data_IF_862242114606
#
_entry.id   IF_862242114606
#
_cell.length_a   1.000
_cell.length_b   1.000
_cell.length_c   1.000
_cell.angle_alpha   90.00
_cell.angle_beta   90.00
_cell.angle_gamma   90.00
#
_symmetry.space_group_name_H-M   'P 1'
#
loop_
_entity.id
_entity.type
_entity.pdbx_description
1 polymer ?
#
# COMPACT_ATOMS: atom_id res chain seq x y z
N UNK A 1 11.10 45.66 3.24
CA UNK A 1 11.17 45.28 1.95
C UNK A 1 11.26 43.41 2.05
N UNK A 2 10.80 42.82 2.35
CA UNK A 2 10.91 41.32 1.87
C UNK A 2 11.88 40.75 0.75
N UNK A 3 13.10 40.65 0.57
CA UNK A 3 13.36 40.31 -0.88
C UNK A 3 13.06 38.94 -1.08
N UNK A 4 12.35 38.54 -1.80
CA UNK A 4 11.49 37.20 -2.41
C UNK A 4 12.50 36.35 -2.84
N UNK A 5 13.02 35.23 -1.70
CA UNK A 5 14.03 34.49 -2.44
C UNK A 5 13.86 33.97 -3.63
N UNK A 6 14.83 34.17 -4.60
CA UNK A 6 14.70 33.46 -6.40
C UNK A 6 15.67 32.41 -5.87
N UNK A 7 15.41 30.86 -5.99
CA UNK A 7 16.85 30.28 -5.98
C UNK A 7 17.65 29.70 -7.20
N UNK A 8 18.90 30.09 -7.64
CA UNK A 8 20.09 30.14 -8.51
C UNK A 8 19.40 28.25 -9.05
N UNK A 9 19.27 27.66 -8.76
CA UNK A 9 19.46 26.16 -9.07
C UNK A 9 17.89 25.69 -8.89
N UNK A 10 16.70 25.44 -10.05
CA UNK A 10 15.49 25.08 -9.83
C UNK A 10 15.36 24.12 -10.78
N UNK A 11 15.43 22.64 -10.28
CA UNK A 11 15.27 21.58 -11.49
C UNK A 11 13.78 21.82 -12.02
N UNK A 12 13.65 21.46 -13.27
CA UNK A 12 11.99 21.25 -13.74
C UNK A 12 11.46 20.07 -13.17
N UNK A 13 10.21 20.31 -12.58
CA UNK A 13 9.15 18.65 -12.76
C UNK A 13 9.14 18.19 -13.18
N UNK A 14 9.23 16.48 -13.23
CA UNK A 14 9.04 15.32 -14.37
C UNK A 14 7.31 15.43 -14.48
N UNK A 15 7.28 15.14 -15.54
CA UNK A 15 5.57 14.90 -16.05
C UNK A 15 4.85 13.66 -15.04
N UNK A 16 5.50 12.99 -14.54
CA UNK A 16 4.70 11.76 -13.32
C UNK A 16 5.09 12.08 -11.98
N UNK A 17 6.14 12.82 -12.03
CA UNK A 17 6.69 13.55 -10.19
C UNK A 17 5.69 13.72 -9.46
N UNK A 18 5.61 13.26 -8.15
CA UNK A 18 5.22 13.88 -6.77
C UNK A 18 5.86 15.23 -6.34
N UNK A 19 4.88 16.02 -6.39
CA UNK A 19 5.35 17.31 -5.44
C UNK A 19 5.92 17.36 -4.60
N UNK A 20 6.25 16.37 -3.57
CA UNK A 20 7.09 16.19 -2.64
C UNK A 20 8.48 15.38 -2.78
N UNK A 21 8.20 14.37 -4.19
CA UNK A 21 9.70 14.54 -4.78
C UNK A 21 10.34 15.60 -5.19
N UNK A 22 9.50 16.25 -6.12
CA UNK A 22 10.35 18.00 -6.99
C UNK A 22 10.58 18.61 -6.21
N UNK A 23 9.94 18.85 -4.81
CA UNK A 23 10.71 20.08 -4.07
C UNK A 23 11.72 19.15 -3.12
N UNK A 24 11.59 17.79 -2.52
CA UNK A 24 12.53 17.37 -2.40
C UNK A 24 13.84 17.43 -3.08
N UNK A 25 13.99 16.96 -4.67
CA UNK A 25 15.16 17.35 -5.09
C UNK A 25 15.78 18.72 -5.46
N UNK A 26 14.70 20.06 -5.66
CA UNK A 26 15.16 21.06 -5.47
C UNK A 26 16.25 21.77 -3.76
N UNK A 27 15.59 20.70 -3.24
CA UNK A 27 16.41 21.32 -1.55
C UNK A 27 16.95 20.32 -1.93
N UNK A 28 17.37 19.15 -2.24
CA UNK A 28 18.97 18.45 -2.50
C UNK A 28 19.87 19.13 -3.02
N UNK A 29 19.25 20.21 -3.55
CA UNK A 29 20.58 21.30 -4.70
C UNK A 29 21.32 22.42 -3.88
N UNK A 30 20.47 22.45 -2.66
CA UNK A 30 21.09 23.00 -1.65
C UNK A 30 21.55 22.50 -0.26
N UNK A 31 21.91 21.01 -0.10
CA UNK A 31 22.19 20.30 0.49
C UNK A 31 21.62 20.47 2.05
N UNK A 32 19.84 20.38 1.63
CA UNK A 32 18.75 20.57 2.36
C UNK A 32 17.65 20.12 2.11
N UNK A 33 16.64 19.67 3.12
CA UNK A 33 15.65 19.12 3.60
C UNK A 33 14.40 20.13 2.95
N UNK A 34 13.40 19.57 1.93
CA UNK A 34 12.20 20.23 1.54
C UNK A 34 11.55 21.16 2.98
N UNK A 35 11.71 20.34 4.10
CA UNK A 35 11.10 21.34 5.11
C UNK A 35 11.94 22.74 5.57
N UNK A 36 12.69 22.44 5.52
CA UNK A 36 14.27 23.50 5.61
C UNK A 36 14.22 24.27 5.26
N UNK A 37 14.18 24.17 3.53
CA UNK A 37 14.30 25.00 2.48
C UNK A 37 12.97 26.07 2.38
N UNK A 38 11.82 25.17 2.71
CA UNK A 38 10.56 25.94 3.13
C UNK A 38 10.27 27.43 4.05
N UNK A 39 10.94 26.36 5.40
CA UNK A 39 11.10 27.57 6.60
C UNK A 39 12.22 29.05 5.81
N UNK A 40 13.07 28.46 5.45
CA UNK A 40 13.75 29.70 4.39
C UNK A 40 13.58 30.60 3.24
N UNK A 41 12.60 29.65 3.26
CA UNK A 41 11.98 30.91 1.69
C UNK A 41 10.81 31.58 2.64
N UNK A 42 10.38 31.03 3.80
CA UNK A 42 8.86 31.11 4.35
C UNK A 42 9.77 32.42 5.29
N UNK A 43 10.88 32.91 5.44
CA UNK A 43 11.21 33.70 6.26
C UNK A 43 10.98 34.19 7.51
N UNK A 44 10.97 35.34 8.39
CA UNK A 44 10.95 35.16 9.93
C UNK A 44 9.18 35.56 10.06
N UNK A 45 8.65 35.60 9.46
CA UNK A 45 6.89 35.67 9.35
C UNK A 45 6.24 34.38 9.45
N UNK A 46 6.80 33.34 8.79
CA UNK A 46 6.85 31.53 8.65
C UNK A 46 6.76 31.04 9.39
N UNK A 47 6.52 31.15 10.76
CA UNK A 47 6.68 30.12 11.51
C UNK A 47 5.45 28.73 11.90
N UNK A 48 4.97 28.87 11.11
CA UNK A 48 3.60 27.51 10.89
C UNK A 48 3.79 27.30 9.45
N UNK A 49 4.74 27.50 8.81
CA UNK A 49 5.21 26.82 7.37
C UNK A 49 6.18 26.09 7.28
N UNK A 50 6.78 25.73 8.57
CA UNK A 50 7.78 24.36 8.79
C UNK A 50 6.65 23.16 9.64
N UNK A 51 5.64 23.39 9.49
CA UNK A 51 4.47 22.41 10.36
C UNK A 51 3.84 21.14 9.21
N UNK A 52 4.18 21.67 7.98
CA UNK A 52 2.78 20.98 6.97
C UNK A 52 3.90 20.43 5.75
N UNK A 53 3.70 18.99 6.00
CA UNK A 53 4.26 17.96 5.13
C UNK A 53 3.77 18.29 3.98
N UNK A 54 4.06 18.29 3.02
CA UNK A 54 3.35 18.74 1.86
C UNK A 54 3.06 17.02 0.90
N UNK A 55 1.53 17.78 1.13
CA UNK A 55 0.27 16.68 0.39
C UNK A 55 0.59 16.88 -1.18
N UNK A 56 1.10 15.41 -1.48
CA UNK A 56 0.84 15.33 -2.69
C UNK A 56 -0.81 15.13 -3.47
N UNK A 57 -1.40 15.06 -2.70
CA UNK A 57 -2.84 14.80 -3.13
C UNK A 57 -3.56 16.27 -3.47
N UNK A 58 -3.78 16.72 -2.39
CA UNK A 58 -4.45 18.52 -2.42
C UNK A 58 -3.42 19.39 -1.46
N UNK A 59 -2.36 19.94 -2.69
CA UNK A 59 -1.70 20.24 -1.85
C UNK A 59 -1.88 21.89 -1.65
N UNK A 60 -1.35 22.68 -0.63
CA UNK A 60 -1.82 24.23 0.10
C UNK A 60 -1.14 24.67 -0.75
N UNK A 61 -1.96 25.45 -1.40
CA UNK A 61 -1.71 26.99 -2.49
C UNK A 61 -0.82 27.84 -2.18
N UNK A 62 -0.98 28.07 -0.87
CA UNK A 62 -0.02 29.06 -0.45
C UNK A 62 1.45 28.79 -0.67
N UNK A 63 1.68 27.64 0.16
CA UNK A 63 2.87 27.05 -0.15
C UNK A 63 3.03 26.67 -1.74
N UNK A 64 2.42 25.88 -2.36
CA UNK A 64 2.37 26.02 -4.08
C UNK A 64 3.15 27.72 -4.65
N UNK A 65 2.29 28.36 -3.76
CA UNK A 65 2.91 29.48 -4.60
C UNK A 65 4.14 30.07 -4.20
N UNK A 66 4.58 29.68 -2.82
CA UNK A 66 5.98 30.21 -2.43
C UNK A 66 6.58 29.06 -3.36
N UNK A 67 7.10 27.91 -3.20
CA UNK A 67 7.35 27.04 -4.46
C UNK A 67 8.06 27.81 -5.83
N UNK A 68 6.46 27.84 -6.54
CA UNK A 68 6.52 28.52 -7.56
C UNK A 68 7.43 29.84 -7.65
N UNK A 69 7.01 30.93 -7.08
CA UNK A 69 7.91 31.91 -7.11
C UNK A 69 9.39 31.29 -7.09
N UNK A 70 9.90 31.42 -5.97
CA UNK A 70 11.45 30.93 -5.25
C UNK A 70 11.68 29.72 -6.90
N UNK A 71 11.41 29.31 -7.07
CA UNK A 71 11.67 28.44 -8.54
C UNK A 71 11.10 29.17 -10.16
N UNK A 72 10.72 29.90 -10.51
CA UNK A 72 9.99 30.42 -11.29
C UNK A 72 9.18 29.36 -12.19
N UNK A 73 8.20 28.67 -11.20
CA UNK A 73 7.33 27.63 -12.58
C UNK A 73 6.18 28.47 -12.29
N UNK A 74 5.49 28.17 -13.10
CA UNK A 74 3.92 28.31 -12.94
C UNK A 74 3.31 27.06 -12.43
N UNK A 75 2.00 28.27 -10.61
CA UNK A 75 1.77 27.63 -9.93
C UNK A 75 0.53 26.85 -10.22
N UNK A 76 -0.28 26.91 -11.66
CA UNK A 76 -1.08 26.09 -12.05
C UNK A 76 -0.78 24.98 -12.60
N UNK A 77 1.16 25.24 -13.20
CA UNK A 77 1.46 23.79 -13.86
C UNK A 77 2.11 22.87 -12.57
N UNK A 78 1.84 23.48 -11.35
CA UNK A 78 2.35 22.53 -10.32
C UNK A 78 1.51 21.98 -9.69
N UNK A 79 0.11 22.75 -9.49
CA UNK A 79 -1.41 22.70 -9.14
C UNK A 79 -1.49 20.97 -9.97
N UNK A 80 -1.62 21.14 -11.23
CA UNK A 80 -1.92 19.95 -12.10
C UNK A 80 -0.84 18.77 -11.72
N UNK A 81 0.19 19.03 -11.12
CA UNK A 81 0.74 17.44 -10.64
C UNK A 81 -0.09 16.91 -9.27
N UNK A 82 -0.55 17.55 -8.13
CA UNK A 82 -1.52 17.33 -6.87
C UNK A 82 -1.47 16.06 -7.70
N UNK A 83 -1.76 14.88 -7.17
CA UNK A 83 -2.76 13.61 -6.94
C UNK A 83 -4.15 14.04 -7.16
N UNK A 84 -4.81 14.60 -6.49
CA UNK A 84 -6.02 15.18 -7.28
C UNK A 84 -6.27 15.79 -8.45
N UNK A 85 -5.41 16.41 -8.95
CA UNK A 85 -5.67 16.94 -10.65
C UNK A 85 -5.20 15.77 -11.51
N UNK A 86 -4.06 14.66 -11.21
CA UNK A 86 -3.72 13.72 -12.28
C UNK A 86 -5.08 12.57 -12.31
N UNK A 87 -5.27 12.23 -11.08
CA UNK A 87 -6.32 11.17 -11.06
C UNK A 87 -7.42 11.85 -10.48
N UNK A 88 -8.82 12.77 -11.26
CA UNK A 88 -9.87 13.30 -10.80
C UNK A 88 -11.16 12.33 -10.48
N UNK A 89 -10.86 11.19 -11.13
CA UNK A 89 -11.76 10.34 -10.84
C UNK A 89 -11.62 9.37 -9.76
N UNK A 90 -10.56 9.47 -9.16
CA UNK A 90 -9.80 8.36 -8.06
C UNK A 90 -10.51 9.01 -5.98
N UNK A 91 -11.15 8.47 -5.36
CA UNK A 91 -11.72 8.67 -4.43
C UNK A 91 -10.20 8.97 -4.06
N UNK A 92 -9.79 9.96 -2.79
CA UNK A 92 -8.61 10.45 -1.37
C UNK A 92 -8.53 9.19 -0.92
N UNK A 93 -9.49 8.20 -0.53
CA UNK A 93 -9.15 6.49 0.29
C UNK A 93 -7.98 5.73 -0.60
N UNK A 94 -8.16 6.15 -1.76
CA UNK A 94 -7.34 5.22 -3.13
C UNK A 94 -5.86 5.95 -2.68
N UNK A 95 -5.32 6.71 -2.57
CA UNK A 95 -3.71 7.35 -2.26
C UNK A 95 -3.59 6.79 -0.44
N UNK A 96 -2.27 6.13 -1.14
CA UNK A 96 -1.45 6.10 0.34
C UNK A 96 -1.23 7.31 0.82
N UNK A 97 -1.25 7.32 2.07
CA UNK A 97 -0.75 8.87 2.78
C UNK A 97 0.53 8.65 3.65
N UNK A 98 0.86 7.36 3.82
CA UNK A 98 2.69 7.42 4.66
C UNK A 98 3.79 7.20 3.63
N UNK A 99 4.25 5.60 3.21
CA UNK A 99 5.38 5.56 2.66
C UNK A 99 5.30 5.77 1.34
N UNK A 100 5.69 6.22 0.73
CA UNK A 100 5.46 5.74 -1.29
C UNK A 100 6.68 4.94 -1.24
N UNK A 101 6.07 3.54 -2.00
CA UNK A 101 6.66 2.48 -2.00
C UNK A 101 7.76 2.72 -3.33
N UNK A 102 8.60 2.19 -3.60
CA UNK A 102 9.55 2.74 -4.67
C UNK A 102 9.90 1.50 -5.76
N UNK A 103 10.31 1.35 -7.26
CA UNK A 103 10.23 0.50 -7.93
C UNK A 103 12.10 1.05 -7.80
N UNK A 104 13.26 -0.08 -7.37
CA UNK A 104 14.76 0.80 -7.71
C UNK A 104 15.11 0.19 -8.48
N UNK A 105 14.78 -0.40 -10.05
CA UNK A 105 15.06 -0.45 -11.41
C UNK A 105 14.56 0.84 -12.05
N UNK A 106 13.53 1.31 -11.43
CA UNK A 106 13.26 3.21 -12.06
C UNK A 106 14.33 3.89 -11.89
N UNK A 107 14.67 3.69 -10.21
CA UNK A 107 16.05 4.61 -10.08
C UNK A 107 17.21 4.27 -10.81
N UNK A 108 17.51 3.26 -11.72
CA UNK A 108 18.48 2.78 -11.88
C UNK A 108 18.59 3.14 -13.51
N UNK A 109 16.82 3.03 -14.55
CA UNK A 109 16.68 3.46 -15.07
C UNK A 109 16.70 5.22 -15.51
N UNK A 110 16.38 5.82 -14.48
CA UNK A 110 16.64 7.40 -14.65
C UNK A 110 17.99 7.70 -14.45
N UNK A 111 19.16 7.04 -13.85
CA UNK A 111 20.79 6.67 -14.07
C UNK A 111 21.01 6.67 -14.96
N UNK A 112 20.36 5.71 -15.88
CA UNK A 112 21.19 5.21 -17.14
C UNK A 112 20.99 6.21 -18.03
N UNK A 113 19.48 6.70 -18.24
CA UNK A 113 19.00 7.96 -19.08
C UNK A 113 19.71 9.37 -18.59
N UNK A 114 20.83 9.32 -17.48
CA UNK A 114 21.71 10.66 -17.15
C UNK A 114 20.69 11.45 -16.53
N UNK A 115 19.81 11.32 -15.98
CA UNK A 115 18.69 11.69 -15.31
C UNK A 115 18.94 11.74 -13.69
N UNK A 116 18.12 12.77 -12.68
CA UNK A 116 18.30 12.44 -11.56
C UNK A 116 17.36 11.56 -11.39
N UNK A 117 17.26 10.91 -10.30
CA UNK A 117 16.20 9.80 -9.70
C UNK A 117 15.11 10.68 -9.21
N UNK A 118 13.70 10.16 -8.72
CA UNK A 118 12.24 10.69 -8.18
C UNK A 118 11.38 10.00 -8.26
N UNK A 119 10.41 10.15 -7.35
CA UNK A 119 9.46 9.45 -6.38
C UNK A 119 7.97 9.60 -7.82
N UNK A 120 7.62 8.90 -9.09
CA UNK A 120 6.54 8.78 -9.68
C UNK A 120 5.44 9.06 -8.65
N UNK A 121 4.24 9.67 -9.37
CA UNK A 121 2.91 9.94 -8.89
C UNK A 121 1.81 8.84 -8.96
N UNK A 122 2.31 7.77 -9.53
CA UNK A 122 0.88 6.61 -10.07
C UNK A 122 2.05 5.43 -8.92
N UNK A 123 2.80 5.61 -7.97
CA UNK A 123 3.33 5.06 -6.80
C UNK A 123 2.79 4.82 -5.38
N UNK A 124 1.72 6.26 -5.45
CA UNK A 124 0.98 6.47 -4.41
C UNK A 124 -0.45 5.50 -4.65
N UNK A 125 -0.46 5.03 -5.71
CA UNK A 125 -2.18 4.84 -6.05
C UNK A 125 -2.22 3.33 -4.76
N UNK A 126 -3.10 3.10 -4.15
CA UNK A 126 -3.27 1.98 -3.27
C UNK A 126 -3.42 0.63 -4.04
N UNK A 127 -3.96 0.24 -5.02
CA UNK A 127 -3.55 -1.09 -5.78
C UNK A 127 -2.35 -0.73 -6.67
N UNK A 128 -1.43 0.11 -6.49
CA UNK A 128 -0.12 -0.09 -7.21
C UNK A 128 1.14 -0.42 -6.08
N UNK A 129 1.20 -2.06 -6.43
CA UNK A 129 2.18 -3.06 -5.74
C UNK A 129 3.24 -3.47 -6.52
N UNK A 130 2.92 -3.57 -8.39
CA UNK A 130 3.95 -4.25 -8.69
C UNK A 130 4.49 -2.60 -9.80
N UNK A 131 5.47 -2.52 -10.45
CA UNK A 131 5.78 -1.48 -11.17
C UNK A 131 5.60 -1.74 -12.65
N UNK A 132 4.89 -1.27 -13.28
CA UNK A 132 3.99 -1.58 -14.64
C UNK A 132 5.50 -1.74 -15.88
N UNK A 133 6.54 -0.84 -15.69
CA UNK A 133 7.65 -0.89 -16.74
C UNK A 133 8.85 -2.03 -16.65
N UNK A 134 9.08 -2.05 -15.06
CA UNK A 134 9.91 -3.27 -14.89
C UNK A 134 9.33 -4.69 -14.29
N UNK A 135 7.85 -4.96 -14.09
CA UNK A 135 6.83 -6.06 -13.44
C UNK A 135 7.91 -6.32 -12.55
N UNK A 136 8.27 -5.43 -11.56
CA UNK A 136 9.12 -5.95 -10.25
C UNK A 136 8.28 -5.56 -9.44
N UNK A 137 7.61 -6.60 -8.11
CA UNK A 137 7.16 -5.69 -6.90
C UNK A 137 7.67 -4.38 -6.56
N UNK A 138 6.91 -3.55 -5.92
CA UNK A 138 7.14 -2.14 -5.37
C UNK A 138 8.05 -2.56 -3.93
N UNK A 139 8.82 -1.96 -3.51
CA UNK A 139 9.72 -1.74 -2.35
C UNK A 139 9.15 -0.67 -1.10
N UNK A 140 8.39 -0.91 0.25
CA UNK A 140 8.67 -0.11 0.92
C UNK A 140 9.39 0.00 2.30
N UNK A 141 10.53 -1.39 2.12
CA UNK A 141 11.59 -1.26 2.92
C UNK A 141 12.69 -1.34 2.25
N UNK A 142 13.61 -0.97 3.33
CA UNK A 142 15.07 -1.00 2.24
C UNK A 142 15.78 -2.12 2.06
N UNK A 143 16.31 -2.65 1.26
CA UNK A 143 17.14 -4.23 1.00
C UNK A 143 18.35 -4.61 2.00
N UNK A 144 18.90 -3.22 2.22
CA UNK A 144 19.80 -3.11 3.20
C UNK A 144 19.94 -3.24 4.32
N UNK A 145 18.76 -2.60 5.00
CA UNK A 145 18.35 -2.70 6.45
C UNK A 145 16.93 -3.01 6.64
N UNK A 146 16.09 -3.73 6.10
CA UNK A 146 14.97 -4.15 5.97
C UNK A 146 14.13 -2.95 6.87
N UNK A 147 14.28 -1.69 7.28
CA UNK A 147 13.78 -1.10 7.64
C UNK A 147 12.41 -0.41 6.58
N UNK A 148 11.43 0.52 7.33
CA UNK A 148 10.12 0.91 6.25
C UNK A 148 11.55 1.93 6.01
N UNK A 149 11.07 2.21 4.34
CA UNK A 149 11.93 3.01 3.52
C UNK A 149 11.36 4.22 3.54
N UNK A 150 12.37 5.01 4.12
CA UNK A 150 12.29 6.65 4.25
C UNK A 150 13.18 7.24 3.06
N UNK A 151 13.47 8.01 2.18
CA UNK A 151 14.21 8.48 1.36
C UNK A 151 14.72 9.96 1.56
N UNK A 152 15.90 10.13 1.30
CA UNK A 152 16.43 11.40 1.19
C UNK A 152 17.11 11.58 -0.89
N UNK A 153 17.41 12.73 -1.05
CA UNK A 153 18.05 12.69 -2.06
C UNK A 153 19.10 13.56 -1.80
N UNK A 154 20.31 12.66 -2.53
CA UNK A 154 21.05 13.38 -2.42
C UNK A 154 22.42 13.52 -3.48
N UNK A 155 23.51 14.36 -3.69
CA UNK A 155 24.31 14.51 -4.88
C UNK A 155 24.95 13.42 -4.86
N UNK A 156 25.33 12.66 -6.02
CA UNK A 156 26.35 11.74 -6.56
C UNK A 156 26.84 11.74 -8.02
N UNK A 157 27.93 11.82 -8.32
CA UNK A 157 28.33 11.69 -9.73
C UNK A 157 27.55 12.68 -10.68
N UNK A 158 27.18 14.32 -10.35
CA UNK A 158 26.67 15.05 -10.94
C UNK A 158 25.27 15.03 -10.79
N UNK A 159 24.57 13.85 -10.72
CA UNK A 159 22.92 13.16 -10.31
C UNK A 159 22.28 13.28 -9.16
N UNK A 160 21.15 13.73 -8.86
CA UNK A 160 20.68 13.52 -7.83
C UNK A 160 20.26 11.61 -7.89
N UNK A 161 20.52 11.15 -6.29
CA UNK A 161 20.22 9.87 -6.53
C UNK A 161 19.58 9.00 -5.15
N UNK A 162 18.80 8.37 -4.62
CA UNK A 162 18.34 8.28 -3.69
C UNK A 162 18.71 7.39 -2.76
N UNK A 163 18.79 7.47 -1.31
CA UNK A 163 19.23 6.95 -0.35
C UNK A 163 18.70 6.60 0.59
N UNK A 164 18.67 5.59 1.51
CA UNK A 164 17.78 5.37 2.78
C UNK A 164 18.48 6.11 3.63
N UNK A 165 17.41 7.02 4.20
CA UNK A 165 17.73 8.00 5.83
C UNK A 165 18.21 7.73 6.90
N UNK A 166 17.82 5.67 6.79
CA UNK A 166 18.35 5.02 7.86
C UNK A 166 19.71 4.86 8.18
N UNK A 167 20.29 3.85 6.83
CA UNK A 167 21.16 3.25 6.98
C UNK A 167 22.33 3.96 5.51
N UNK A 168 21.96 4.92 5.50
CA UNK A 168 22.73 5.96 3.85
C UNK A 168 22.90 4.85 2.92
N UNK A 169 22.37 3.53 2.80
CA UNK A 169 22.22 2.57 1.80
C UNK A 169 21.91 3.63 0.33
N UNK A 170 22.61 3.40 -0.84
CA UNK A 170 22.62 3.85 -2.03
C UNK A 170 20.56 3.28 -2.46
N UNK A 171 19.88 3.70 -3.09
CA UNK A 171 18.17 2.64 -3.02
C UNK A 171 18.89 2.36 -5.08
N UNK A 172 19.58 1.76 -5.43
CA UNK A 172 20.02 0.85 -6.29
C UNK A 172 19.14 -0.64 -6.41
N UNK A 173 18.61 -1.17 -7.57
CA UNK A 173 18.12 -2.85 -7.81
C UNK A 173 19.28 -3.78 -7.62
N UNK A 174 20.60 -3.21 -7.82
CA UNK A 174 21.79 -4.35 -8.21
C UNK A 174 21.90 -4.86 -9.20
N UNK A 175 22.82 -4.31 -10.67
CA UNK A 175 22.37 -5.15 -11.51
C UNK A 175 22.73 -6.35 -11.55
N UNK A 176 21.69 -7.13 -12.26
CA UNK A 176 21.79 -8.27 -12.73
C UNK A 176 21.59 -9.83 -11.70
N UNK A 177 21.59 -9.65 -10.93
CA UNK A 177 20.64 -10.92 -9.75
C UNK A 177 19.67 -11.44 -11.14
N UNK A 178 19.77 -12.89 -11.55
CA UNK A 178 18.73 -13.33 -12.66
C UNK A 178 17.46 -13.57 -11.41
N UNK A 179 16.46 -12.29 -12.08
CA UNK A 179 15.25 -12.44 -10.88
C UNK A 179 14.71 -14.21 -11.13
N UNK A 180 14.60 -14.82 -9.55
CA UNK A 180 13.83 -16.15 -9.55
C UNK A 180 12.25 -15.98 -10.50
N UNK A 181 12.56 -17.05 -11.53
CA UNK A 181 11.27 -16.91 -12.36
C UNK A 181 10.39 -17.44 -11.38
N UNK A 182 9.94 -17.61 -10.40
CA UNK A 182 8.76 -17.92 -9.59
C UNK A 182 8.25 -16.37 -9.52
N UNK A 183 9.23 -15.51 -8.29
CA UNK A 183 9.04 -14.31 -8.34
C UNK A 183 8.52 -13.53 -9.32
N UNK A 184 9.19 -13.78 -10.82
CA UNK A 184 8.57 -12.81 -11.48
C UNK A 184 7.60 -13.18 -12.30
N UNK A 185 6.64 -15.02 -12.18
CA UNK A 185 5.42 -14.83 -12.66
C UNK A 185 4.94 -14.54 -11.62
N UNK A 186 4.92 -14.39 -10.11
CA UNK A 186 3.84 -14.11 -9.09
C UNK A 186 3.91 -12.66 -9.14
N UNK A 187 4.40 -11.71 -9.57
CA UNK A 187 4.59 -10.27 -10.12
C UNK A 187 3.67 -9.88 -11.18
N UNK A 188 4.13 -10.73 -12.49
CA UNK A 188 2.82 -10.82 -13.49
C UNK A 188 1.67 -10.58 -12.96
N UNK A 189 1.64 -12.01 -12.48
CA UNK A 189 -0.09 -12.40 -12.22
C UNK A 189 -0.93 -11.01 -11.27
N UNK A 190 0.07 -10.80 -10.46
CA UNK A 190 -0.27 -9.25 -9.50
C UNK A 190 -0.26 -8.25 -10.73
N UNK A 191 0.27 -7.96 -11.25
CA UNK A 191 0.43 -6.69 -12.07
C UNK A 191 -0.96 -6.86 -13.17
N UNK A 192 -1.37 -8.08 -13.72
CA UNK A 192 -2.76 -8.55 -13.77
C UNK A 192 -3.48 -7.86 -13.20
N UNK A 193 -3.63 -8.07 -11.70
CA UNK A 193 -5.10 -8.11 -11.16
C UNK A 193 -5.18 -7.11 -10.05
N UNK A 194 -4.08 -5.75 -10.44
CA UNK A 194 -3.48 -4.77 -10.27
C UNK A 194 -4.60 -3.75 -10.93
N UNK A 195 -3.98 -4.18 -12.78
CA UNK A 195 -4.46 -3.66 -14.02
C UNK A 195 -5.68 -3.59 -13.82
N UNK A 196 -6.23 -4.53 -13.08
CA UNK A 196 -8.16 -4.42 -13.46
C UNK A 196 -8.71 -3.86 -12.15
N UNK A 197 -8.17 -3.69 -11.32
CA UNK A 197 -8.10 -2.97 -9.82
C UNK A 197 -8.52 -1.60 -10.57
N UNK A 198 -7.12 -1.14 -11.15
CA UNK A 198 -7.22 0.55 -11.52
C UNK A 198 -8.41 1.06 -12.67
N UNK A 199 -8.32 -0.34 -13.38
CA UNK A 199 -10.05 -0.07 -14.13
C UNK A 199 -11.12 0.12 -13.29
N UNK A 200 -11.13 -0.46 -12.47
CA UNK A 200 -12.75 -0.62 -11.91
C UNK A 200 -12.83 0.65 -10.97
N UNK A 201 -11.67 1.05 -10.04
CA UNK A 201 -11.87 2.06 -9.39
C UNK A 201 -11.92 3.70 -10.19
N UNK A 202 -11.12 3.38 -11.64
CA UNK A 202 -11.59 4.59 -12.38
C UNK A 202 -13.42 4.76 -13.19
N UNK A 203 -13.45 3.37 -13.70
CA UNK A 203 -14.87 3.53 -14.48
C UNK A 203 -15.74 3.13 -13.99
N UNK A 204 -16.12 2.18 -13.32
CA UNK A 204 -17.12 1.96 -12.66
C UNK A 204 -17.51 2.15 -11.39
N UNK A 205 -18.71 3.30 -10.71
CA UNK A 205 -19.37 3.61 -9.09
C UNK A 205 -19.92 2.18 -8.92
N UNK A 206 -20.46 1.33 -9.30
CA UNK A 206 -21.53 0.25 -8.53
C UNK A 206 -20.22 -1.22 -8.21
N UNK A 207 -19.06 -1.03 -9.52
CA UNK A 207 -18.45 -2.39 -9.19
C UNK A 207 -17.16 -1.77 -8.22
N UNK A 208 -17.26 -0.57 -7.95
CA UNK A 208 -15.96 0.39 -7.29
C UNK A 208 -16.70 -0.27 -5.56
N UNK A 209 -18.22 0.33 -5.35
CA UNK A 209 -19.02 0.26 -4.53
C UNK A 209 -18.30 -1.33 -3.98
N UNK A 210 -18.77 -2.34 -4.74
CA UNK A 210 -18.63 -3.78 -3.99
C UNK A 210 -17.39 -3.90 -3.96
N UNK A 211 -16.31 -3.35 -4.53
CA UNK A 211 -14.87 -3.64 -4.15
C UNK A 211 -14.58 -2.95 -2.96
N UNK A 212 -14.59 -1.59 -2.95
CA UNK A 212 -14.32 -1.19 -1.30
C UNK A 212 -14.89 -1.81 -0.19
N UNK A 213 -16.00 -2.34 0.19
CA UNK A 213 -17.01 -3.19 0.71
C UNK A 213 -16.43 -4.89 0.91
N UNK A 214 -16.07 -5.34 -0.08
CA UNK A 214 -14.94 -6.50 -0.14
C UNK A 214 -13.49 -6.81 0.78
N UNK A 215 -13.07 -4.98 0.39
CA UNK A 215 -11.55 -4.83 0.70
C UNK A 215 -12.17 -4.68 2.20
N UNK A 216 -13.23 -3.87 2.48
CA UNK A 216 -13.09 -3.56 3.97
C UNK A 216 -14.28 -4.26 4.54
N UNK A 217 -14.31 -5.78 4.34
CA UNK A 217 -15.29 -6.85 5.13
C UNK A 217 -13.75 -7.81 5.07
N UNK A 218 -12.89 -8.07 4.38
CA UNK A 218 -11.78 -8.61 4.13
C UNK A 218 -10.88 -8.24 5.26
N UNK A 219 -10.90 -6.86 5.79
CA UNK A 219 -9.73 -6.37 7.01
C UNK A 219 -10.78 -5.76 8.48
N UNK A 220 -12.12 -6.04 8.02
CA UNK A 220 -12.86 -5.74 9.51
C UNK A 220 -12.62 -6.92 10.31
N UNK A 221 -12.62 -6.64 11.49
CA UNK A 221 -12.12 -7.18 12.84
C UNK A 221 -12.95 -8.81 13.04
N UNK A 222 -12.34 -9.71 13.32
CA UNK A 222 -13.01 -11.06 13.08
C UNK A 222 -14.15 -10.81 14.67
N UNK A 223 -15.50 -11.24 14.62
CA UNK A 223 -16.28 -11.25 15.31
C UNK A 223 -16.44 -9.97 16.36
N UNK A 224 -15.75 -9.27 16.57
CA UNK A 224 -16.23 -7.87 17.68
C UNK A 224 -15.68 -6.88 17.38
N UNK A 225 -15.93 -6.09 17.20
CA UNK A 225 -15.03 -4.51 17.03
C UNK A 225 -13.81 -4.63 18.64
N UNK A 226 -12.06 -3.86 17.95
CA UNK A 226 -11.27 -4.09 18.72
C UNK A 226 -10.59 -5.38 18.18
N UNK A 227 -11.16 -6.20 18.02
CA UNK A 227 -10.52 -7.28 17.44
C UNK A 227 -8.90 -7.74 16.52
N UNK A 228 -7.81 -7.80 16.63
CA UNK A 228 -6.38 -7.10 16.03
C UNK A 228 -6.57 -8.17 14.55
N UNK A 229 -7.27 -9.39 14.74
CA UNK A 229 -7.20 -10.23 13.54
C UNK A 229 -8.56 -10.25 12.50
N UNK A 230 -8.20 -9.94 11.64
CA UNK A 230 -8.86 -9.45 9.70
C UNK A 230 -9.43 -10.77 9.83
N UNK A 231 -11.18 -10.42 9.37
CA UNK A 231 -11.95 -11.54 8.60
C UNK A 231 -10.82 -12.42 7.74
N UNK A 232 -9.97 -11.56 6.98
CA UNK A 232 -9.28 -12.39 5.78
C UNK A 232 -8.05 -13.53 6.52
N UNK A 233 -8.07 -13.75 8.11
CA UNK A 233 -7.32 -14.69 8.65
C UNK A 233 -7.74 -15.76 8.66
N UNK A 234 -9.46 -15.87 8.05
CA UNK A 234 -10.11 -17.26 7.77
C UNK A 234 -9.57 -17.97 6.44
N UNK A 235 -9.16 -16.92 5.70
CA UNK A 235 -8.67 -17.31 4.60
C UNK A 235 -7.75 -17.79 4.09
N UNK A 236 -6.90 -18.26 5.39
CA UNK A 236 -5.92 -18.91 5.53
C UNK A 236 -5.82 -20.17 6.50
N UNK A 237 -6.62 -20.63 7.19
CA UNK A 237 -7.22 -21.49 8.06
C UNK A 237 -5.93 -22.00 8.58
N UNK A 238 -5.47 -20.79 9.85
CA UNK A 238 -4.44 -21.64 10.01
C UNK A 238 -5.06 -21.22 11.65
N UNK A 239 -4.38 -22.21 12.20
CA UNK A 239 -5.33 -22.19 13.50
C UNK A 239 -4.17 -21.41 14.84
N UNK A 240 -4.23 -19.97 15.33
CA UNK A 240 -3.42 -19.05 16.29
C UNK A 240 -3.02 -18.22 15.65
N UNK A 241 -3.54 -18.29 14.55
CA UNK A 241 -2.35 -17.01 13.27
C UNK A 241 -3.02 -15.54 14.15
N UNK A 242 -1.91 -14.95 13.82
CA UNK A 242 -2.04 -13.37 14.75
C UNK A 242 -2.09 -12.81 13.71
N UNK A 243 -2.58 -11.36 13.29
CA UNK A 243 -2.46 -10.21 12.28
C UNK A 243 -1.29 -9.74 12.88
N UNK A 244 -0.08 -9.87 12.06
CA UNK A 244 1.21 -8.84 12.12
C UNK A 244 0.99 -7.69 12.42
N UNK A 245 2.42 -6.79 13.04
CA UNK A 245 1.86 -5.69 14.17
C UNK A 245 1.98 -4.90 12.57
N UNK A 246 2.33 -4.77 11.67
CA UNK A 246 2.47 -4.50 10.08
C UNK A 246 1.04 -4.30 9.93
N UNK A 247 0.44 -4.68 9.91
CA UNK A 247 -1.27 -5.03 9.07
C UNK A 247 -2.49 -4.40 10.09
N UNK A 248 -1.73 -4.79 11.35
CA UNK A 248 -2.91 -4.23 12.54
C UNK A 248 -3.68 -2.60 12.44
N UNK A 249 -2.80 -1.87 11.66
CA UNK A 249 -3.31 -0.63 11.72
C UNK A 249 -4.23 -0.33 10.58
N UNK A 250 -4.33 -1.48 9.44
CA UNK A 250 -5.20 -1.35 8.92
C UNK A 250 -6.37 -2.09 8.88
N UNK A 251 -6.51 -3.01 10.33
CA UNK A 251 -7.71 -3.57 10.36
C UNK A 251 -8.82 -2.71 11.47
N UNK A 252 -10.15 -2.65 11.09
CA UNK A 252 -11.56 -2.11 11.48
C UNK A 252 -11.02 -0.77 10.44
N UNK A 253 -9.74 0.11 9.79
CA UNK A 253 -10.30 1.33 8.78
C UNK A 253 -11.35 1.15 7.79
N UNK A 254 -12.03 2.11 7.21
CA UNK A 254 -12.72 2.43 6.00
C UNK A 254 -11.49 2.08 4.90
N UNK A 255 -10.56 2.96 5.13
CA UNK A 255 -10.04 2.64 3.92
C UNK A 255 -8.48 2.10 4.11
N UNK A 256 -8.78 0.28 4.14
CA UNK A 256 -7.90 -0.83 4.48
C UNK A 256 -6.02 -0.23 3.94
N UNK A 257 -6.59 -0.54 2.53
CA UNK A 257 -5.24 -0.48 1.71
C UNK A 257 -4.29 1.02 1.73
N UNK A 258 -4.47 2.05 2.65
CA UNK A 258 -4.05 3.02 2.74
C UNK A 258 -2.82 2.72 3.87
N UNK A 259 -3.02 2.07 4.50
CA UNK A 259 -1.94 1.55 5.92
C UNK A 259 -1.51 0.23 5.80
N UNK A 260 -1.55 -0.54 4.32
CA UNK A 260 -0.90 -1.58 4.42
C UNK A 260 0.53 -1.48 3.84
N UNK A 261 1.39 -2.29 3.89
CA UNK A 261 2.75 -2.47 2.93
C UNK A 261 1.94 -3.13 1.73
N UNK A 262 2.96 -3.02 0.63
CA UNK A 262 3.14 -3.62 -0.27
C UNK A 262 2.75 -5.06 -0.71
N UNK A 263 3.19 -6.23 0.15
CA UNK A 263 3.21 -7.06 0.04
C UNK A 263 1.81 -7.63 0.62
N UNK A 264 0.97 -7.23 1.83
CA UNK A 264 -0.43 -7.14 2.68
C UNK A 264 -1.34 -6.46 0.95
N UNK A 265 -0.89 -4.97 0.72
CA UNK A 265 -1.78 -4.94 -0.85
C UNK A 265 -2.10 -6.24 -1.65
N UNK A 266 -0.88 -6.27 -2.26
CA UNK A 266 -0.77 -7.45 -3.14
C UNK A 266 -1.58 -8.93 -2.60
N UNK A 267 -1.13 -9.30 -0.93
CA UNK A 267 -2.04 -10.11 -0.95
C UNK A 267 -3.74 -10.14 -1.15
N UNK A 268 -4.07 -8.75 -0.76
CA UNK A 268 -5.16 -8.87 -0.86
C UNK A 268 -5.82 -8.86 -2.25
N UNK A 269 -5.21 -8.21 -3.05
CA UNK A 269 -5.34 -8.06 -4.39
C UNK A 269 -5.94 -9.86 -4.90
N UNK A 270 -4.88 -10.66 -4.40
CA UNK A 270 -4.83 -12.03 -4.76
C UNK A 270 -6.14 -12.79 -3.99
N UNK A 271 -6.54 -12.65 -2.67
CA UNK A 271 -7.71 -13.02 -2.02
C UNK A 271 -8.94 -12.14 -2.71
N UNK A 272 -8.97 -11.35 -3.50
CA UNK A 272 -10.19 -10.46 -4.17
C UNK A 272 -10.09 -11.70 -5.50
N UNK A 273 -9.17 -12.20 -6.04
CA UNK A 273 -9.57 -12.77 -7.24
C UNK A 273 -9.80 -13.84 -7.12
N UNK A 274 -9.01 -14.51 -6.09
CA UNK A 274 -8.99 -16.19 -5.28
C UNK A 274 -10.86 -16.04 -4.81
N UNK A 275 -11.41 -15.42 -3.96
CA UNK A 275 -13.25 -15.28 -3.91
C UNK A 275 -14.09 -15.31 -4.87
N UNK A 276 -12.93 -13.79 -5.86
CA UNK A 276 -14.45 -13.26 -6.78
C UNK A 276 -14.61 -13.86 -8.51
N UNK A 277 -12.98 -14.37 -8.95
CA UNK A 277 -12.77 -14.77 -10.22
C UNK A 277 -11.83 -13.79 -11.03
N UNK A 278 -12.05 -13.69 -12.00
CA UNK A 278 -11.64 -12.77 -12.81
C UNK A 278 -12.56 -11.10 -12.86
N UNK A 279 -13.68 -11.30 -12.20
CA UNK A 279 -14.52 -10.14 -12.21
C UNK A 279 -13.94 -9.32 -10.89
N UNK A 280 -13.17 -9.77 -9.64
CA UNK A 280 -12.37 -9.44 -8.71
C UNK A 280 -13.24 -8.67 -7.60
N UNK A 281 -14.80 -8.62 -8.33
CA UNK A 281 -15.96 -7.88 -7.21
C UNK A 281 -16.96 -8.85 -7.47
N UNK A 282 -17.50 -8.57 -5.63
CA UNK A 282 -18.94 -9.19 -5.66
C UNK A 282 -19.81 -9.38 -6.68
N UNK A 283 -20.66 -10.55 -6.86
CA UNK A 283 -21.69 -9.99 -8.15
C UNK A 283 -23.52 -10.24 -7.25
N UNK A 284 -24.39 -10.12 -7.47
CA UNK A 284 -25.53 -10.11 -7.31
C UNK A 284 -25.70 -11.20 -5.81
N UNK A 285 -24.85 -12.72 -6.48
CA UNK A 285 -25.24 -13.43 -5.72
C UNK A 285 -23.28 -14.15 -5.02
N UNK A 286 -23.27 -13.69 -3.57
CA UNK A 286 -21.86 -14.06 -3.33
C UNK A 286 -21.43 -15.38 -3.27
N UNK A 287 -20.16 -15.97 -3.80
CA UNK A 287 -19.94 -17.24 -4.02
C UNK A 287 -19.65 -17.88 -2.23
N UNK A 288 -20.08 -19.13 -1.94
CA UNK A 288 -20.49 -19.46 -0.48
C UNK A 288 -19.01 -19.08 -0.02
N UNK A 289 -17.83 -19.21 -0.35
CA UNK A 289 -16.57 -18.91 0.50
C UNK A 289 -16.24 -17.59 1.20
N UNK A 290 -16.59 -16.63 0.03
CA UNK A 290 -16.95 -14.97 0.62
C UNK A 290 -18.06 -14.94 1.73
N UNK A 291 -19.42 -15.80 1.44
CA UNK A 291 -20.09 -15.66 2.00
C UNK A 291 -19.92 -16.17 3.53
N UNK A 292 -19.14 -17.12 3.73
CA UNK A 292 -19.00 -18.43 5.23
C UNK A 292 -17.96 -17.02 5.79
N UNK A 293 -16.65 -16.29 5.41
CA UNK A 293 -15.96 -15.03 5.48
C UNK A 293 -16.95 -13.88 6.20
N UNK A 294 -17.49 -13.69 5.08
CA UNK A 294 -17.89 -11.88 5.75
C UNK A 294 -19.14 -12.08 6.68
N UNK A 295 -19.60 -13.14 6.94
CA UNK A 295 -20.65 -13.21 7.90
C UNK A 295 -19.79 -13.46 8.95
N UNK A 296 -18.38 -14.07 9.62
CA UNK A 296 -17.80 -13.12 10.45
C UNK A 296 -17.15 -11.90 10.81
N UNK A 297 -17.71 -11.05 9.75
CA UNK A 297 -17.32 -9.73 10.12
C UNK A 297 -17.62 -9.25 11.39
N UNK A 298 -17.09 -8.11 12.13
CA UNK A 298 -17.57 -7.09 12.86
C UNK A 298 -18.67 -6.16 12.85
N UNK A 299 -19.70 -6.12 13.14
CA UNK A 299 -20.39 -4.74 13.11
C UNK A 299 -19.74 -3.80 12.94
N UNK A 300 -19.65 -2.89 11.54
CA UNK A 300 -18.95 -1.60 11.87
C UNK A 300 -19.87 -0.48 11.16
N UNK A 301 -19.85 0.53 11.61
CA UNK A 301 -21.16 1.75 11.44
C UNK A 301 -20.63 1.76 9.88
N UNK A 302 -19.85 1.87 9.32
CA UNK A 302 -19.71 2.51 7.46
C UNK A 302 -19.77 0.58 6.92
N UNK A 303 -19.80 -0.28 7.72
CA UNK A 303 -19.91 -1.41 6.52
C UNK A 303 -21.69 -1.62 6.34
N UNK A 304 -22.69 -1.36 7.65
CA UNK A 304 -23.86 -1.35 7.62
C UNK A 304 -24.31 -0.09 6.98
N UNK A 305 -23.15 0.51 6.17
CA UNK A 305 -24.29 1.54 5.39
C UNK A 305 -23.82 1.06 3.36
N UNK A 306 -23.14 -0.20 3.25
CA UNK A 306 -23.32 -0.38 1.85
C UNK A 306 -24.23 -0.67 1.32
N UNK A 307 -24.30 -0.91 0.01
CA UNK A 307 -25.91 -0.53 -1.08
C UNK A 307 -26.31 -1.68 -0.17
N UNK A 308 -27.49 -2.03 0.12
CA UNK A 308 -28.46 -3.08 0.48
C UNK A 308 -28.59 -4.14 0.13
N UNK A 309 -28.01 -5.27 -0.18
CA UNK A 309 -27.75 -6.72 -0.79
C UNK A 309 -28.85 -7.33 0.48
N UNK A 310 -29.93 -6.47 0.93
CA UNK A 310 -30.97 -7.03 1.71
C UNK A 310 -32.33 -6.72 1.22
N UNK A 311 -32.36 -6.15 0.56
CA UNK A 311 -33.79 -5.58 -0.06
C UNK A 311 -34.32 -6.26 -1.30
N UNK A 312 -34.80 -7.88 -0.34
CA UNK A 312 -35.68 -8.95 -0.92
C UNK A 312 -36.78 -8.93 -0.01
N UNK A 313 -37.67 -7.79 0.15
CA UNK A 313 -38.93 -8.04 1.16
C UNK A 313 -39.71 -9.13 0.12
N UNK A 314 -39.33 -10.77 0.67
CA UNK A 314 -39.54 -11.53 0.56
C UNK A 314 -39.65 -12.98 1.52
N UNK A 315 -40.26 -13.00 2.59
CA UNK A 315 -40.28 -14.08 3.23
C UNK A 315 -40.00 -15.40 2.40
N UNK A 316 -38.88 -16.24 2.22
CA UNK A 316 -38.90 -18.03 1.64
C UNK A 316 -37.82 -18.17 2.51
N UNK A 317 -38.32 -19.17 3.51
CA UNK A 317 -37.41 -20.73 3.68
C UNK A 317 -35.86 -20.87 2.82
N UNK A 318 -35.29 -20.50 3.71
CA UNK A 318 -33.73 -21.24 2.17
C UNK A 318 -34.21 -22.97 2.55
N UNK A 319 -34.81 -23.02 1.02
CA UNK A 319 -34.53 -24.85 0.59
C UNK A 319 -33.14 -24.84 0.72
N UNK A 320 -32.79 -25.49 1.01
CA UNK A 320 -31.26 -26.24 1.20
C UNK A 320 -31.78 -27.41 -0.04
N UNK A 321 -31.36 -26.92 -1.34
CA UNK A 321 -31.72 -27.84 -2.55
C UNK A 321 -30.38 -29.02 -2.32
N UNK A 322 -30.95 -29.72 -1.96
CA UNK A 322 -30.28 -31.51 -1.58
C UNK A 322 -30.18 -31.72 -3.28
N UNK A 323 -28.85 -31.52 -3.67
CA UNK A 323 -27.93 -32.50 -4.45
C UNK A 323 -27.03 -32.34 -4.63
N UNK A 324 -27.49 -34.43 -4.58
CA UNK A 324 -26.38 -34.94 -3.81
C UNK A 324 -24.51 -34.44 -4.92
N UNK A 325 -23.70 -34.15 -4.03
CA UNK A 325 -22.60 -34.97 -4.00
C UNK A 325 -21.64 -35.49 -5.14
N UNK A 326 -21.48 -34.57 -6.31
CA UNK A 326 -20.12 -34.86 -6.93
C UNK A 326 -18.91 -34.52 -6.16
N UNK A 327 -18.09 -35.45 -5.70
CA UNK A 327 -16.79 -35.66 -4.73
C UNK A 327 -16.42 -34.26 -5.91
N UNK A 328 -16.15 -33.29 -5.84
CA UNK A 328 -14.33 -32.51 -6.16
C UNK A 328 -13.02 -33.07 -5.95
N UNK A 329 -13.07 -34.21 -6.65
CA UNK A 329 -11.80 -34.37 -7.65
C UNK A 329 -10.37 -33.51 -7.35
N UNK A 330 -9.77 -33.65 -6.35
CA UNK A 330 -8.16 -34.09 -6.62
C UNK A 330 -8.05 -33.57 -8.25
N UNK A 331 -7.56 -32.36 -8.51
CA UNK A 331 -6.45 -31.58 -9.17
C UNK A 331 -5.51 -30.12 -8.70
N UNK A 332 -4.57 -30.84 -8.03
CA UNK A 332 -3.62 -30.01 -7.73
C UNK A 332 -3.39 -28.83 -7.65
N UNK A 333 -3.76 -27.96 -6.86
CA UNK A 333 -2.57 -26.59 -6.62
C UNK A 333 -2.28 -27.25 -5.30
N UNK A 334 -0.80 -26.76 -5.38
CA UNK A 334 0.27 -27.21 -4.29
C UNK A 334 -0.04 -27.55 -2.89
N UNK A 335 0.83 -28.89 -2.63
CA UNK A 335 1.34 -29.88 -1.47
C UNK A 335 2.08 -29.33 -1.05
N UNK A 336 2.20 -28.79 0.28
CA UNK A 336 3.12 -29.13 1.43
C UNK A 336 2.27 -29.26 2.42
N UNK A 337 2.58 -30.44 3.06
CA UNK A 337 2.58 -31.92 3.97
C UNK A 337 2.65 -31.17 5.11
N UNK A 338 1.79 -31.36 6.45
CA UNK A 338 2.26 -31.36 7.70
C UNK A 338 0.68 -31.73 8.20
N UNK A 339 0.67 -33.29 8.71
CA UNK A 339 -0.05 -33.78 9.16
C UNK A 339 -0.53 -33.50 10.80
N UNK A 340 -1.52 -33.12 11.33
CA UNK A 340 -2.32 -33.41 12.16
C UNK A 340 -2.01 -33.81 13.74
N UNK A 341 -2.31 -33.19 14.84
CA UNK A 341 -2.63 -33.97 15.66
C UNK A 341 -2.79 -32.83 17.66
N UNK A 342 -3.83 -32.45 17.90
CA UNK A 342 -3.29 -31.99 19.25
C UNK A 342 -4.24 -31.24 19.47
N UNK A 343 -5.74 -31.23 19.62
CA UNK A 343 -6.63 -30.75 20.73
C UNK A 343 -6.22 -31.42 21.75
N UNK A 344 -5.72 -30.53 23.28
CA UNK A 344 -6.46 -30.58 24.45
C UNK A 344 -6.08 -29.28 25.61
N UNK A 345 -7.31 -29.05 26.04
CA UNK A 345 -6.86 -28.53 27.81
C UNK A 345 -6.18 -26.88 27.64
N UNK A 346 -7.01 -26.12 28.28
CA UNK A 346 -7.05 -24.95 28.75
C UNK A 346 -7.67 -24.77 29.99
N UNK A 347 -7.35 -25.40 31.29
CA UNK A 347 -7.54 -24.67 32.64
C UNK A 347 -6.77 -23.58 33.34
N UNK A 348 -7.10 -22.60 34.12
CA UNK A 348 -6.53 -21.49 34.21
C UNK A 348 -5.27 -21.54 35.23
N UNK A 349 -4.40 -20.51 35.62
CA UNK A 349 -3.34 -19.93 36.63
C UNK A 349 -2.68 -20.69 37.49
N UNK A 350 -1.25 -19.94 38.12
CA UNK A 350 -1.31 -18.91 38.38
C UNK A 350 -0.16 -18.42 38.34
N UNK A 351 0.38 -17.73 39.18
CA UNK A 351 0.97 -15.81 38.84
C UNK A 351 2.72 -16.05 39.45
N UNK A 352 3.27 -14.94 38.27
CA UNK A 352 4.79 -14.20 38.76
C UNK A 352 6.19 -15.07 38.50
N UNK A 353 6.69 -14.73 37.62
CA UNK A 353 7.79 -13.77 37.73
C UNK A 353 8.98 -13.54 36.80
N UNK A 354 9.21 -11.67 36.95
CA UNK A 354 10.25 -11.63 35.80
C UNK A 354 11.75 -12.17 35.95
N UNK A 355 11.89 -12.66 35.21
CA UNK A 355 13.42 -12.74 34.58
C UNK A 355 13.66 -11.80 33.49
N UNK A 356 14.78 -11.01 33.21
CA UNK A 356 15.46 -10.40 32.00
C UNK A 356 15.58 -11.71 31.09
N UNK A 357 15.07 -11.75 30.38
CA UNK A 357 15.72 -12.58 28.99
C UNK A 357 16.09 -11.64 28.05
N UNK A 358 17.13 -12.06 27.18
CA UNK A 358 17.64 -11.25 25.69
C UNK A 358 16.92 -11.70 24.78
N UNK A 359 16.04 -10.38 23.73
CA UNK A 359 15.40 -10.49 22.93
C UNK A 359 16.48 -11.25 21.59
N UNK A 360 16.40 -12.57 21.16
CA UNK A 360 16.63 -13.56 20.07
C UNK A 360 15.35 -12.64 19.31
N UNK A 361 15.22 -11.97 18.58
CA UNK A 361 14.42 -11.50 17.28
C UNK A 361 14.30 -12.83 16.78
N UNK A 362 12.88 -13.45 16.81
CA UNK A 362 12.81 -14.65 16.04
C UNK A 362 11.87 -13.81 14.60
N UNK A 363 12.35 -14.33 13.35
CA UNK A 363 11.21 -13.80 12.61
C UNK A 363 9.90 -13.67 12.46
N UNK A 364 8.86 -12.92 12.77
CA UNK A 364 7.96 -13.12 12.63
C UNK A 364 7.27 -13.62 11.62
N UNK A 365 6.61 -15.08 11.73
CA UNK A 365 6.10 -16.01 10.59
C UNK A 365 5.25 -15.11 9.45
N UNK A 366 5.99 -14.80 8.59
CA UNK A 366 5.17 -14.14 7.51
C UNK A 366 4.78 -15.28 6.54
N UNK A 367 3.56 -15.08 6.30
CA UNK A 367 3.00 -16.30 5.61
C UNK A 367 3.77 -16.99 4.77
N UNK A 368 4.02 -18.38 4.53
CA UNK A 368 5.27 -19.39 3.50
C UNK A 368 4.81 -18.53 1.91
N UNK A 369 3.66 -18.41 1.42
CA UNK A 369 3.66 -17.29 0.04
C UNK A 369 4.73 -15.90 0.53
N UNK A 370 4.58 -15.22 1.53
CA UNK A 370 5.48 -14.00 1.45
C UNK A 370 6.62 -14.47 2.05
N UNK A 371 6.41 -15.87 2.36
CA UNK A 371 8.05 -15.74 2.79
C UNK A 371 8.87 -15.72 1.67
N UNK A 372 8.61 -16.68 1.15
CA UNK A 372 9.01 -17.30 -0.32
C UNK A 372 9.29 -16.07 -1.59
N UNK A 373 8.49 -15.40 -1.33
CA UNK A 373 8.36 -14.25 -2.37
C UNK A 373 9.29 -12.76 -1.87
N UNK A 374 9.32 -12.56 -0.05
CA UNK A 374 10.35 -11.29 0.14
C UNK A 374 11.05 -11.33 1.48
N UNK A 375 11.51 -12.24 1.30
CA UNK A 375 12.74 -13.12 1.94
C UNK A 375 14.02 -13.39 1.18
#
# INVERSE_FOLDING_TARGET
MMVSARLPVAPRPFMDELLSSWMARVAARYGSEALELVVYLAGQGGRNAGARQVDDVAPDMELLRLWAKACRVDPERLCRRSLASRYPDRPQDWFLTETVPVCLACFDADVAARRDAYLRGHWRLAEQVVCPPHRTMLLDRCPACLGRLRLSFRMLNGLLRPFCRKCDAILTGGGGETEDPLKADFAAGVLDLQSQISRIVRGNPGRFDRLEHAIRTLWAPLDRDGAARPVLALWYDESGWNCPYEARAAVGRSAPLQHLSVSWRALTLVILHDLFGADLVPGAVLPEAALVLFQRAAPLPWLTDGPDLRTGKGKRTIDAGAERVHRLSKRRVHRLNGNFEGERRFRPNPPMKLKRQEFFWEPIALCPIMQTYWT
#
